data_IF_406690633140
#
_entry.id   IF_406690633140
#
_cell.length_a   1.000
_cell.length_b   1.000
_cell.length_c   1.000
_cell.angle_alpha   90.00
_cell.angle_beta   90.00
_cell.angle_gamma   90.00
#
_symmetry.space_group_name_H-M   'P 1'
#
loop_
_entity.id
_entity.type
_entity.pdbx_description
1 polymer ?
#
# COMPACT_ATOMS: atom_id res chain seq x y z
N UNK A 1 15.77 -5.71 -3.43
CA UNK A 1 15.10 -5.24 -2.36
C UNK A 1 14.45 -3.84 -2.70
N UNK A 2 12.95 -3.50 -2.45
CA UNK A 2 12.16 -2.27 -2.91
C UNK A 2 11.74 -1.70 -1.57
N UNK A 3 12.20 -0.07 -1.56
CA UNK A 3 12.05 0.49 -0.58
C UNK A 3 10.79 1.83 -0.91
N UNK A 4 9.94 1.82 -0.11
CA UNK A 4 8.49 2.37 -0.35
C UNK A 4 8.33 3.57 1.09
N UNK A 5 8.03 4.63 0.70
CA UNK A 5 7.46 5.77 1.95
C UNK A 5 6.06 5.67 1.86
N UNK A 6 5.97 5.41 3.47
CA UNK A 6 4.32 5.02 3.35
C UNK A 6 4.07 6.67 3.86
N UNK A 7 2.75 7.16 3.82
CA UNK A 7 2.49 8.21 4.56
C UNK A 7 1.18 8.07 5.13
N UNK A 8 1.05 8.55 6.03
CA UNK A 8 -0.22 8.49 7.48
C UNK A 8 -0.96 8.36 6.79
N UNK A 9 -1.71 7.00 7.01
CA UNK A 9 -3.13 6.60 6.42
C UNK A 9 -3.34 6.26 5.32
N UNK A 10 -2.50 6.40 4.53
CA UNK A 10 -2.23 5.82 2.72
C UNK A 10 -1.82 4.57 2.57
N UNK A 11 -2.87 3.63 2.07
CA UNK A 11 -2.77 2.54 1.89
C UNK A 11 -2.01 2.08 0.39
N UNK A 12 -0.98 0.89 0.53
CA UNK A 12 -0.37 0.53 -0.62
C UNK A 12 -0.71 -1.30 -1.00
N UNK A 13 -1.55 -1.21 -2.03
CA UNK A 13 -1.45 -2.44 -2.49
C UNK A 13 -0.36 -3.41 -3.18
N UNK A 14 -0.21 -4.18 -2.74
CA UNK A 14 0.84 -5.15 -3.46
C UNK A 14 0.31 -6.45 -4.15
N UNK A 15 0.71 -6.37 -5.41
CA UNK A 15 0.24 -7.67 -6.20
C UNK A 15 0.97 -8.73 -6.12
N UNK A 16 0.54 -10.08 -5.37
CA UNK A 16 1.43 -10.97 -6.08
C UNK A 16 1.93 -11.88 -7.65
N UNK A 17 2.51 -12.52 -7.99
CA UNK A 17 2.71 -13.04 -9.34
C UNK A 17 1.16 -13.92 -9.48
N UNK A 18 1.23 -14.40 -8.93
CA UNK A 18 -0.27 -15.30 -8.31
C UNK A 18 -1.64 -14.48 -9.15
N UNK A 19 -1.98 -13.20 -8.98
CA UNK A 19 -2.47 -12.21 -8.92
C UNK A 19 -3.38 -12.28 -7.81
N UNK A 20 -3.03 -12.95 -6.76
CA UNK A 20 -3.16 -12.29 -4.91
C UNK A 20 -2.78 -11.23 -4.99
N UNK A 21 -3.95 -10.46 -4.06
CA UNK A 21 -3.23 -9.11 -3.52
C UNK A 21 -3.56 -8.74 -2.21
N UNK A 22 -2.74 -7.88 -1.34
CA UNK A 22 -2.80 -7.77 -0.05
C UNK A 22 -2.42 -6.08 -0.16
N UNK A 23 -3.29 -5.53 1.00
CA UNK A 23 -2.99 -3.84 1.43
C UNK A 23 -1.83 -3.87 2.74
N UNK A 24 -1.06 -2.73 2.66
CA UNK A 24 -0.09 -2.80 3.93
C UNK A 24 -0.51 -0.91 4.03
N UNK A 25 -1.08 -0.86 5.43
CA UNK A 25 -1.50 0.47 5.83
C UNK A 25 -0.29 0.70 6.85
N UNK A 26 0.11 1.96 7.30
CA UNK A 26 0.69 2.64 8.63
C UNK A 26 -0.29 4.20 9.19
N UNK A 27 -0.50 3.78 10.43
CA UNK A 27 -0.76 4.56 11.34
C UNK A 27 -0.18 6.21 11.69
N UNK A 28 1.24 5.92 11.03
CA UNK A 28 2.38 6.91 10.71
C UNK A 28 2.90 7.15 9.62
N UNK A 29 3.56 8.07 9.49
CA UNK A 29 4.31 8.44 7.91
C UNK A 29 5.59 7.62 8.75
N UNK A 30 6.01 6.84 8.13
CA UNK A 30 7.68 5.74 8.09
C UNK A 30 7.75 5.44 6.78
N UNK A 31 8.88 5.07 6.64
CA UNK A 31 9.74 4.36 5.82
C UNK A 31 9.89 2.68 5.70
N UNK A 32 8.76 2.57 4.95
CA UNK A 32 8.99 0.59 4.97
C UNK A 32 9.72 0.15 4.01
N UNK A 33 10.26 -0.94 4.29
CA UNK A 33 11.41 -1.57 3.24
C UNK A 33 10.93 -2.86 2.93
N UNK A 34 10.93 -3.32 1.83
CA UNK A 34 10.12 -4.49 1.60
C UNK A 34 11.59 -5.76 0.80
N UNK A 35 11.53 -6.73 0.90
CA UNK A 35 12.10 -7.98 0.33
C UNK A 35 11.25 -8.05 -0.71
N UNK A 36 10.84 -8.44 -1.79
CA UNK A 36 9.40 -8.77 -2.30
C UNK A 36 10.15 -9.40 -3.64
N UNK A 37 9.90 -10.55 -4.18
CA UNK A 37 10.42 -10.67 -5.38
C UNK A 37 9.55 -9.54 -6.61
N UNK A 38 10.81 -9.92 -7.84
CA UNK A 38 10.89 -8.48 -8.80
C UNK A 38 9.96 -8.65 -9.56
N UNK A 39 8.75 -9.43 -9.61
CA UNK A 39 7.58 -9.57 -10.19
C UNK A 39 6.65 -9.24 -10.07
N UNK A 40 6.55 -8.72 -8.17
CA UNK A 40 5.62 -7.84 -7.44
C UNK A 40 5.28 -6.62 -7.61
N UNK A 41 3.86 -6.39 -7.90
CA UNK A 41 3.93 -5.19 -8.65
C UNK A 41 3.25 -4.15 -7.00
N UNK A 42 3.15 -2.67 -6.91
CA UNK A 42 3.30 -1.95 -5.64
C UNK A 42 2.15 -0.92 -6.54
N UNK A 43 1.09 -0.94 -6.04
CA UNK A 43 -0.03 -0.02 -6.60
C UNK A 43 -0.31 1.39 -5.23
N UNK A 44 -0.05 2.19 -5.29
CA UNK A 44 -0.23 3.29 -4.20
C UNK A 44 -1.84 3.89 -3.93
N UNK A 45 -2.78 3.40 -3.68
CA UNK A 45 -4.20 4.16 -3.64
C UNK A 45 -4.05 5.08 -2.97
N UNK A 46 -4.62 6.30 -3.53
CA UNK A 46 -4.94 7.54 -3.05
C UNK A 46 -6.02 7.51 -1.67
N UNK A 47 -5.40 8.49 -0.95
CA UNK A 47 -5.64 8.16 0.38
C UNK A 47 -7.17 8.77 0.12
N UNK A 48 -7.71 7.42 0.78
CA UNK A 48 -9.34 7.58 1.07
C UNK A 48 -9.72 8.86 2.06
N UNK A 49 -9.98 9.77 1.10
CA UNK A 49 -10.83 11.10 1.57
C UNK A 49 -12.16 10.24 2.23
N UNK A 50 -12.40 10.42 3.19
CA UNK A 50 -13.31 9.66 3.97
C UNK A 50 -14.84 9.64 3.32
N UNK A 51 -14.92 8.85 2.81
CA UNK A 51 -16.45 8.70 2.14
C UNK A 51 -17.04 8.18 3.69
N UNK A 52 -16.87 9.46 3.81
CA UNK A 52 -18.37 9.73 5.08
C UNK A 52 -19.82 10.86 4.26
N UNK A 53 -20.42 9.49 4.08
CA UNK A 53 -21.61 10.54 3.51
C UNK A 53 -22.65 9.08 2.36
N UNK A 54 -23.30 8.69 2.39
CA UNK A 54 -24.27 8.97 3.90
C UNK A 54 -25.85 8.08 3.35
N UNK A 55 -26.35 7.78 4.56
CA UNK A 55 -27.45 6.66 4.73
C UNK A 55 -27.96 5.40 2.96
#
# INVERSE_FOLDING_TARGET
MLRHVHQKDQEVKIILPDGSYGFISTDRRCKVSYDLPANIKIEIQPPVSKQQGGK
#
